data_IF_528086753103
#
_entry.id   IF_528086753103
#
_cell.length_a   1.000
_cell.length_b   1.000
_cell.length_c   1.000
_cell.angle_alpha   90.00
_cell.angle_beta   90.00
_cell.angle_gamma   90.00
#
_symmetry.space_group_name_H-M   'P 1'
#
loop_
_entity.id
_entity.type
_entity.pdbx_description
1 polymer ?
#
# COMPACT_ATOMS: atom_id res chain seq x y z
N UNK A 1 -7.43 0.10 6.62
CA UNK A 1 -8.17 1.10 7.08
C UNK A 1 -9.72 0.75 7.55
N UNK A 2 -9.45 0.63 9.11
CA UNK A 2 -10.91 0.42 9.86
C UNK A 2 -11.94 -0.37 9.15
N UNK A 3 -11.60 -1.38 8.43
CA UNK A 3 -11.77 -2.78 7.50
C UNK A 3 -12.64 -2.16 6.39
N UNK A 4 -12.60 -0.93 6.12
CA UNK A 4 -13.52 -0.20 4.97
C UNK A 4 -13.64 -1.17 3.80
N UNK A 5 -12.13 -1.66 3.48
CA UNK A 5 -11.66 -2.25 2.70
C UNK A 5 -11.49 -1.20 1.16
N UNK A 6 -10.85 -0.16 1.68
CA UNK A 6 -10.45 1.24 0.48
C UNK A 6 -9.13 0.67 -0.09
N UNK A 7 -8.52 1.46 -0.32
CA UNK A 7 -6.79 1.47 -0.82
C UNK A 7 -6.13 1.18 0.20
N UNK A 8 -5.50 -0.38 0.05
CA UNK A 8 -4.86 -1.39 1.01
C UNK A 8 -4.01 -0.67 1.51
N UNK A 9 -3.98 -0.98 2.85
CA UNK A 9 -2.81 -0.86 3.93
C UNK A 9 -1.39 -0.67 3.66
N UNK A 10 -1.46 -1.55 2.59
CA UNK A 10 0.50 -1.96 2.31
C UNK A 10 0.53 -0.16 1.06
N UNK A 11 -0.64 0.02 0.46
CA UNK A 11 -0.04 0.73 -0.28
C UNK A 11 -0.23 2.22 0.55
N UNK A 12 -1.85 2.60 1.53
CA UNK A 12 -1.26 3.96 2.31
C UNK A 12 -0.28 3.79 2.65
N UNK A 13 0.83 2.71 3.76
CA UNK A 13 1.77 2.92 4.45
C UNK A 13 3.14 3.35 3.34
N UNK A 14 3.05 2.88 2.08
CA UNK A 14 4.21 2.87 1.19
C UNK A 14 4.14 4.14 0.86
N UNK A 15 2.97 4.63 0.86
CA UNK A 15 2.74 6.47 0.18
C UNK A 15 3.34 7.68 1.73
N UNK A 16 3.10 7.09 2.82
CA UNK A 16 3.02 7.49 4.12
C UNK A 16 4.91 7.90 4.46
N UNK A 17 5.48 6.55 3.45
CA UNK A 17 6.95 6.35 4.22
C UNK A 17 7.62 6.84 3.23
N UNK A 18 7.17 7.46 2.09
CA UNK A 18 7.23 7.98 1.09
C UNK A 18 7.46 9.58 0.93
N UNK A 19 6.20 10.06 1.81
CA UNK A 19 5.86 11.48 1.79
C UNK A 19 7.02 11.93 3.52
N UNK A 20 7.43 10.96 4.04
CA UNK A 20 8.39 10.79 5.16
C UNK A 20 9.06 11.37 5.05
N UNK A 21 10.05 11.18 4.05
CA UNK A 21 11.42 10.56 3.59
C UNK A 21 11.84 11.57 1.86
N UNK A 22 10.86 12.01 1.27
CA UNK A 22 11.05 12.57 -0.19
C UNK A 22 9.65 13.43 -0.23
N UNK A 23 9.35 13.88 0.98
CA UNK A 23 8.23 14.88 1.23
C UNK A 23 8.32 16.61 0.87
N UNK A 24 7.55 17.24 1.50
CA UNK A 24 7.88 19.27 1.28
C UNK A 24 7.08 19.44 2.29
N UNK A 25 7.51 20.37 3.27
CA UNK A 25 7.48 20.99 4.82
C UNK A 25 6.29 22.97 4.25
N UNK A 26 6.67 23.33 3.05
CA UNK A 26 5.72 24.14 2.47
C UNK A 26 4.26 24.25 2.05
N UNK A 27 3.42 24.84 2.48
CA UNK A 27 2.35 24.41 1.66
C UNK A 27 2.27 25.19 0.87
N UNK A 28 2.89 25.84 0.05
CA UNK A 28 2.97 26.85 -1.11
C UNK A 28 4.15 26.37 -2.11
N UNK A 29 4.73 25.19 -1.79
CA UNK A 29 6.06 24.57 -2.65
C UNK A 29 4.70 24.09 -3.66
N UNK A 30 4.78 23.93 -4.90
CA UNK A 30 3.50 23.98 -5.67
C UNK A 30 4.85 22.87 -7.06
N UNK A 31 5.71 22.95 -6.73
CA UNK A 31 6.72 22.39 -8.02
C UNK A 31 7.11 20.37 -7.23
N UNK A 32 7.21 20.85 -6.01
CA UNK A 32 7.49 19.40 -5.13
C UNK A 32 6.73 18.94 -4.60
N UNK A 33 5.08 19.92 -4.47
CA UNK A 33 3.75 18.83 -4.46
C UNK A 33 3.74 18.14 -6.01
N UNK A 34 3.94 18.64 -6.98
CA UNK A 34 3.79 18.06 -8.13
C UNK A 34 4.75 16.69 -8.32
N UNK A 35 5.85 16.61 -8.30
CA UNK A 35 6.67 15.69 -8.11
C UNK A 35 6.39 14.44 -6.80
N UNK A 36 5.88 15.05 -5.68
CA UNK A 36 5.33 13.86 -4.82
C UNK A 36 4.14 13.56 -5.25
N UNK A 37 3.25 14.24 -6.35
CA UNK A 37 2.51 13.24 -6.81
C UNK A 37 2.63 12.07 -8.04
N UNK A 38 3.62 12.94 -8.66
CA UNK A 38 4.25 11.97 -9.49
C UNK A 38 4.73 10.34 -9.53
N UNK A 39 5.58 10.60 -8.24
CA UNK A 39 5.75 9.82 -7.28
C UNK A 39 5.25 9.06 -6.77
N UNK A 40 3.48 9.16 -6.18
CA UNK A 40 2.86 8.60 -5.90
C UNK A 40 1.82 7.55 -6.56
N UNK A 41 1.71 8.41 -7.59
CA UNK A 41 1.49 7.54 -8.34
C UNK A 41 2.44 6.68 -9.29
N UNK A 42 3.27 7.14 -9.36
CA UNK A 42 4.08 5.80 -10.01
C UNK A 42 4.08 4.72 -9.08
N UNK A 43 4.48 4.30 -7.19
CA UNK A 43 4.68 3.54 -6.90
C UNK A 43 2.67 2.59 -6.58
N UNK A 44 1.98 4.13 -6.98
CA UNK A 44 0.56 2.85 -7.14
C UNK A 44 0.43 2.21 -7.96
N UNK A 45 0.76 2.97 -9.31
CA UNK A 45 1.20 1.74 -10.68
C UNK A 45 1.92 0.68 -10.65
N UNK A 46 2.73 0.72 -9.93
CA UNK A 46 3.95 -0.29 -9.89
C UNK A 46 3.04 -1.09 -8.93
N UNK A 47 2.58 -1.17 -8.00
CA UNK A 47 2.07 -1.92 -7.14
C UNK A 47 0.43 -2.79 -8.21
N UNK A 48 -0.09 -1.82 -9.08
CA UNK A 48 -1.16 -2.39 -9.25
C UNK A 48 -0.90 -3.17 -10.49
N UNK A 49 0.54 -3.23 -11.19
CA UNK A 49 1.03 -4.06 -12.31
C UNK A 49 1.48 -5.33 -11.41
N UNK A 50 2.23 -5.29 -10.29
CA UNK A 50 2.49 -6.80 -9.57
C UNK A 50 1.02 -7.08 -8.81
N UNK A 51 0.23 -6.53 -8.57
CA UNK A 51 -1.03 -7.22 -7.15
C UNK A 51 -2.37 -6.76 -8.00
N UNK A 52 -2.46 -6.42 -9.47
CA UNK A 52 -4.13 -5.81 -9.92
C UNK A 52 -4.89 -4.82 -9.86
N UNK A 53 -5.00 -4.22 -8.70
CA UNK A 53 -5.22 -3.59 -7.75
C UNK A 53 -4.61 -2.76 -6.59
N UNK A 54 -5.04 -1.28 -6.57
CA UNK A 54 -4.70 -0.63 -4.42
C UNK A 54 -5.68 -0.85 -4.09
N UNK A 55 -7.27 -1.69 -4.50
CA UNK A 55 -7.91 -1.40 -3.65
C UNK A 55 -8.56 -2.75 -2.97
N UNK A 56 -8.26 -2.56 -2.09
CA UNK A 56 -8.23 -3.80 -0.71
C UNK A 56 -9.36 -4.70 -1.55
N UNK A 57 -10.76 -4.11 -1.42
CA UNK A 57 -11.67 -4.92 -1.74
C UNK A 57 -11.48 -6.26 -3.20
N UNK A 58 -11.12 -5.33 -4.30
CA UNK A 58 -10.63 -5.99 -5.22
C UNK A 58 -9.44 -6.82 -5.28
N UNK A 59 -8.57 -6.68 -4.38
CA UNK A 59 -7.08 -7.35 -3.68
C UNK A 59 -7.57 -8.61 -2.95
N UNK A 60 -8.84 -8.94 -2.55
CA UNK A 60 -9.33 -9.65 -1.39
C UNK A 60 -10.78 -10.60 -2.38
N UNK A 61 -10.83 -10.18 -3.92
CA UNK A 61 -11.78 -10.87 -3.87
C UNK A 61 -12.54 -12.53 -3.75
N UNK A 62 -11.40 -12.97 -3.44
CA UNK A 62 -11.78 -14.78 -3.65
C UNK A 62 -11.41 -15.15 -1.71
N UNK A 63 -11.48 -13.73 -1.09
CA UNK A 63 -10.81 -14.15 0.44
C UNK A 63 -12.40 -13.85 1.20
N UNK A 64 -13.02 -14.91 1.74
CA UNK A 64 -14.26 -14.29 2.42
C UNK A 64 -13.85 -13.69 3.52
N UNK A 65 -14.93 -12.18 3.75
CA UNK A 65 -14.60 -11.12 4.59
C UNK A 65 -16.50 -10.58 5.14
N UNK A 66 -16.18 -10.35 5.93
CA UNK A 66 -17.11 -9.68 7.11
C UNK A 66 -16.90 -8.19 7.05
N UNK A 67 -18.35 -7.65 6.83
CA UNK A 67 -18.47 -5.75 7.25
C UNK A 67 -18.77 -5.25 8.69
N UNK A 68 -18.74 -6.23 9.76
CA UNK A 68 -18.01 -5.90 10.59
C UNK A 68 -16.73 -5.26 11.11
N UNK A 69 -16.57 -3.94 12.23
CA UNK A 69 -15.48 -3.45 12.19
C UNK A 69 -14.68 -4.54 13.09
N UNK A 70 -15.50 -5.70 14.02
CA UNK A 70 -14.75 -6.46 14.88
C UNK A 70 -13.41 -7.21 14.17
N UNK A 71 -12.32 -7.32 14.88
CA UNK A 71 -11.10 -8.22 14.08
C UNK A 71 -11.64 -9.66 14.20
N UNK A 72 -10.89 -10.41 12.98
CA UNK A 72 -10.82 -11.46 13.33
C UNK A 72 -9.38 -12.20 14.41
N UNK A 73 -9.88 -13.51 14.88
CA UNK A 73 -8.40 -13.94 15.41
C UNK A 73 -7.16 -13.94 14.64
N UNK A 74 -5.91 -13.69 14.54
CA UNK A 74 -5.13 -13.96 13.79
C UNK A 74 -4.30 -15.35 14.31
N UNK A 75 -5.20 -16.42 13.88
CA UNK A 75 -4.59 -17.38 13.50
C UNK A 75 -3.74 -18.06 12.69
N UNK A 76 -3.68 -19.37 12.44
CA UNK A 76 -2.79 -19.75 11.04
C UNK A 76 -3.13 -19.83 10.07
N UNK A 77 -4.66 -20.09 10.11
CA UNK A 77 -5.43 -19.92 9.15
C UNK A 77 -5.70 -18.60 8.48
N UNK A 78 -5.91 -17.87 9.39
CA UNK A 78 -6.28 -16.10 9.39
C UNK A 78 -5.21 -16.25 7.92
N UNK A 79 -3.92 -16.06 8.59
CA UNK A 79 -2.77 -16.03 7.82
C UNK A 79 -2.99 -16.68 6.42
N UNK A 80 -2.72 -17.86 6.59
CA UNK A 80 -3.38 -19.07 5.05
C UNK A 80 -4.01 -18.33 3.92
N UNK A 81 -4.97 -18.15 4.63
CA UNK A 81 -5.62 -17.72 3.38
C UNK A 81 -6.22 -16.35 3.04
N UNK A 82 -4.79 -15.72 3.61
CA UNK A 82 -5.26 -14.05 3.42
C UNK A 82 -3.58 -13.53 2.56
N UNK A 83 -3.46 -13.31 1.63
CA UNK A 83 -2.56 -13.13 0.67
C UNK A 83 -1.89 -11.42 1.49
N UNK A 84 -2.36 -10.78 2.57
CA UNK A 84 -2.05 -9.60 2.71
C UNK A 84 -0.03 -9.35 3.14
N UNK A 85 0.10 -10.75 3.39
CA UNK A 85 1.50 -10.24 4.05
C UNK A 85 2.28 -10.11 2.29
N UNK A 86 2.04 -11.10 1.64
CA UNK A 86 2.72 -10.68 0.13
C UNK A 86 2.62 -8.92 -0.29
N UNK A 87 1.20 -8.64 -0.29
CA UNK A 87 1.00 -7.11 -0.89
C UNK A 87 1.77 -6.49 0.06
N UNK A 88 2.00 -6.66 1.57
CA UNK A 88 2.97 -5.77 2.59
C UNK A 88 4.53 -6.01 1.84
N UNK A 89 5.11 -7.01 1.57
CA UNK A 89 5.92 -7.10 1.10
C UNK A 89 6.24 -6.72 -0.75
N UNK A 90 5.45 -6.81 -1.30
CA UNK A 90 5.89 -5.92 -2.54
C UNK A 90 5.35 -4.28 -2.95
N UNK A 91 4.33 -4.03 -1.01
CA UNK A 91 5.01 -2.71 -1.22
C UNK A 91 6.32 -1.89 -0.45
N UNK A 92 6.82 -2.85 -0.04
CA UNK A 92 7.94 -2.32 0.90
C UNK A 92 9.44 -2.61 -0.37
N UNK A 93 9.34 -3.42 -1.07
CA UNK A 93 9.74 -3.59 -2.10
C UNK A 93 10.15 -2.96 -3.36
N UNK A 94 8.44 -2.46 -3.59
CA UNK A 94 8.73 -1.29 -4.49
C UNK A 94 9.19 -0.08 -4.48
N UNK A 95 8.78 0.34 -2.73
CA UNK A 95 9.69 1.26 -2.06
C UNK A 95 10.83 1.31 -2.36
N UNK A 96 11.83 0.38 -1.86
CA UNK A 96 13.12 0.08 -1.50
C UNK A 96 13.62 0.53 -3.19
N UNK A 97 13.06 0.13 -4.20
CA UNK A 97 13.67 0.29 -5.42
C UNK A 97 13.11 1.82 -5.76
N UNK A 98 12.31 2.43 -5.44
CA UNK A 98 12.41 4.00 -5.75
C UNK A 98 12.96 4.76 -4.93
N UNK A 99 13.47 4.40 -3.29
CA UNK A 99 15.13 4.78 -2.98
C UNK A 99 16.23 4.34 -3.60
N UNK A 100 16.15 3.55 -4.47
CA UNK A 100 17.79 3.05 -4.93
C UNK A 100 18.30 2.03 -3.83
N UNK A 101 17.46 1.61 -2.89
CA UNK A 101 18.09 0.31 -1.99
C UNK A 101 18.10 -1.09 -2.87
N UNK A 102 19.23 -1.62 -2.51
CA UNK A 102 19.41 -3.12 -2.73
C UNK A 102 18.66 -4.10 -2.94
N UNK A 103 17.80 -5.16 -3.74
CA UNK A 103 16.45 -6.23 -3.51
C UNK A 103 17.55 -7.00 -2.26
N UNK A 104 16.63 -7.24 -1.14
CA UNK A 104 16.92 -7.91 -0.25
C UNK A 104 16.82 -9.77 -1.04
#
# INVERSE_FOLDING_TARGET
MGKLREVCGAVTGMFMADGLIEGYDDPKAKEEKAEVYARVRALAEAFQAENHSIICRDLLIDVETSASAAPEARTKEYYERRPCGAYVESAARIFARSLGLPEA
#
